data_IF_957518119089
#
_entry.id   IF_957518119089
#
_cell.length_a   1.000
_cell.length_b   1.000
_cell.length_c   1.000
_cell.angle_alpha   90.00
_cell.angle_beta   90.00
_cell.angle_gamma   90.00
#
_symmetry.space_group_name_H-M   'P 1'
#
loop_
_entity.id
_entity.type
_entity.pdbx_description
1 polymer ?
#
# COMPACT_ATOMS: atom_id res chain seq x y z
N UNK A 1 -3.26 -6.72 15.45
CA UNK A 1 -2.17 -6.84 14.92
C UNK A 1 -1.77 -5.83 15.29
N UNK A 2 -0.16 -5.74 15.53
CA UNK A 2 0.46 -4.33 15.76
C UNK A 2 0.91 -3.69 14.38
N UNK A 3 0.65 -2.15 15.19
CA UNK A 3 0.97 -1.74 13.44
C UNK A 3 2.05 -0.90 13.74
N UNK A 4 2.86 -0.92 12.96
CA UNK A 4 4.37 -0.14 13.25
C UNK A 4 3.91 1.00 12.02
N UNK A 5 3.98 2.11 12.51
CA UNK A 5 4.13 3.38 11.57
C UNK A 5 5.04 4.33 11.35
N UNK A 6 5.82 4.71 10.30
CA UNK A 6 6.98 5.49 10.08
C UNK A 6 6.53 6.64 9.28
N UNK A 7 6.41 7.79 9.92
CA UNK A 7 6.22 9.07 8.72
C UNK A 7 7.19 9.90 8.65
N UNK A 8 7.91 9.73 7.06
CA UNK A 8 9.05 10.73 6.96
C UNK A 8 8.43 11.97 6.30
N UNK A 9 7.88 13.02 6.68
CA UNK A 9 7.43 13.84 5.35
C UNK A 9 8.35 15.12 5.57
N UNK A 10 8.75 15.30 7.26
CA UNK A 10 9.32 16.52 7.14
C UNK A 10 8.01 17.88 7.26
N UNK A 11 8.46 18.66 7.13
CA UNK A 11 7.20 19.87 7.29
C UNK A 11 6.42 20.57 6.32
N UNK A 12 6.35 19.67 4.75
CA UNK A 12 5.73 20.21 4.07
C UNK A 12 4.20 19.17 3.77
N UNK A 13 3.39 20.02 4.12
CA UNK A 13 1.66 19.45 4.07
C UNK A 13 1.79 18.39 2.35
N UNK A 14 0.99 17.54 2.49
CA UNK A 14 0.55 17.07 1.32
C UNK A 14 -0.39 17.89 0.47
N UNK A 15 -0.98 17.81 -0.76
CA UNK A 15 -2.13 18.12 -1.31
C UNK A 15 -2.90 17.84 -0.68
N UNK A 16 -4.31 18.01 -0.76
CA UNK A 16 -5.42 17.35 0.20
C UNK A 16 -5.83 15.99 -0.96
N UNK A 17 -5.77 16.25 -2.02
CA UNK A 17 -5.96 15.03 -3.00
C UNK A 17 -5.24 13.94 -2.88
N UNK A 18 -3.74 14.01 -2.79
CA UNK A 18 -3.10 13.15 -2.32
C UNK A 18 -3.17 12.80 -0.67
N UNK A 19 -3.35 13.61 0.06
CA UNK A 19 -3.30 12.92 1.48
C UNK A 19 -4.71 12.14 1.37
N UNK A 20 -6.08 12.40 0.54
CA UNK A 20 -6.73 11.42 0.75
C UNK A 20 -7.19 10.23 -0.12
N UNK A 21 -5.71 10.54 -0.97
CA UNK A 21 -5.59 8.75 -1.57
C UNK A 21 -4.80 7.74 -0.78
N UNK A 22 -3.96 8.50 -0.44
CA UNK A 22 -2.63 7.90 0.40
C UNK A 22 -3.88 6.92 1.45
N UNK A 23 -4.99 7.80 2.38
CA UNK A 23 -5.32 7.24 3.47
C UNK A 23 -6.46 6.31 3.02
N UNK A 24 -7.30 6.14 1.77
CA UNK A 24 -8.20 5.47 1.39
C UNK A 24 -6.82 4.12 0.70
N UNK A 25 -5.87 4.16 0.28
CA UNK A 25 -5.11 3.10 -0.21
C UNK A 25 -4.56 2.52 1.06
N UNK A 26 -3.99 2.93 2.26
CA UNK A 26 -3.73 2.31 3.61
C UNK A 26 -4.84 1.54 4.30
N UNK A 27 -6.02 2.42 4.11
CA UNK A 27 -7.16 2.10 4.66
C UNK A 27 -7.46 0.67 4.44
N UNK A 28 -7.26 0.62 3.13
CA UNK A 28 -7.90 -0.68 1.89
C UNK A 28 -7.07 -1.58 2.48
N UNK A 29 -5.56 -1.85 2.01
CA UNK A 29 -4.52 -2.42 2.46
C UNK A 29 -4.66 -3.20 4.34
N UNK A 30 -4.99 -2.07 5.07
CA UNK A 30 -4.69 -2.58 6.63
C UNK A 30 -5.99 -3.59 6.88
N UNK A 31 -7.32 -3.31 5.73
CA UNK A 31 -7.89 -4.12 5.78
C UNK A 31 -7.82 -5.53 4.95
N UNK A 32 -6.97 -5.74 4.22
CA UNK A 32 -7.02 -6.73 3.34
C UNK A 32 -5.51 -7.64 4.52
N UNK A 33 -4.91 -6.99 5.40
CA UNK A 33 -4.49 -7.46 6.11
C UNK A 33 -5.16 -7.89 7.28
N UNK A 34 -5.98 -7.66 7.63
CA UNK A 34 -7.04 -8.23 9.15
C UNK A 34 -7.64 -9.64 8.13
N UNK A 35 -8.19 -9.18 6.93
CA UNK A 35 -9.29 -10.51 6.58
C UNK A 35 -8.09 -11.61 5.81
N UNK A 36 -6.96 -11.52 5.28
CA UNK A 36 -6.72 -12.34 4.35
C UNK A 36 -5.19 -12.47 4.49
N UNK A 37 -4.45 -11.80 5.47
CA UNK A 37 -3.16 -12.07 5.73
C UNK A 37 -2.76 -13.01 6.38
N UNK A 38 -3.46 -13.46 7.77
CA UNK A 38 -3.20 -14.13 8.90
C UNK A 38 -1.73 -13.57 9.45
N UNK A 39 -1.23 -12.19 9.15
CA UNK A 39 -0.09 -11.45 9.78
C UNK A 39 -0.46 -11.20 10.89
N UNK A 40 1.10 -11.36 11.83
CA UNK A 40 1.52 -11.35 13.37
C UNK A 40 2.00 -9.67 13.40
N UNK A 41 2.32 -8.72 12.13
CA UNK A 41 2.34 -8.04 12.07
C UNK A 41 2.88 -6.92 11.02
N UNK A 42 2.10 -5.93 11.05
CA UNK A 42 2.26 -4.87 9.69
C UNK A 42 2.94 -3.74 9.87
N UNK A 43 3.92 -3.25 9.06
CA UNK A 43 4.20 -1.90 8.82
C UNK A 43 3.58 -1.19 7.44
N UNK A 44 3.89 0.04 8.38
CA UNK A 44 3.26 1.27 7.34
C UNK A 44 4.24 2.19 7.40
N UNK A 45 4.88 2.80 6.37
CA UNK A 45 5.55 3.89 5.89
C UNK A 45 5.00 4.96 4.91
N UNK A 46 5.11 6.35 5.11
CA UNK A 46 5.25 7.18 4.59
C UNK A 46 6.53 8.32 4.22
N UNK A 47 7.05 8.68 3.42
CA UNK A 47 8.29 9.25 3.34
C UNK A 47 7.75 9.91 2.02
N UNK A 48 8.60 11.30 1.74
CA UNK A 48 8.85 12.11 0.45
C UNK A 48 10.74 11.97 0.48
N UNK A 49 10.32 11.56 -0.99
CA UNK A 49 11.76 11.24 -1.60
C UNK A 49 11.71 12.26 -2.67
N UNK A 50 12.65 13.13 -3.14
CA UNK A 50 12.40 13.97 -4.23
C UNK A 50 11.13 14.54 -4.10
N UNK A 51 10.30 14.30 -5.30
CA UNK A 51 9.50 15.41 -5.96
C UNK A 51 8.08 14.15 -5.90
N UNK A 52 8.37 13.05 -5.08
CA UNK A 52 7.36 12.24 -5.00
C UNK A 52 6.47 11.84 -3.40
N UNK A 53 5.94 11.19 -3.12
CA UNK A 53 5.76 10.29 -1.68
C UNK A 53 5.53 9.24 -1.88
N UNK A 54 5.87 8.13 -0.77
CA UNK A 54 5.48 7.05 -0.87
C UNK A 54 5.22 6.50 0.21
N UNK A 55 4.42 5.18 -0.09
CA UNK A 55 3.99 4.60 1.38
C UNK A 55 4.43 3.29 0.80
N UNK A 56 4.47 2.32 1.91
CA UNK A 56 4.84 1.14 1.39
C UNK A 56 4.01 0.83 2.49
N UNK A 57 3.53 -0.51 2.70
CA UNK A 57 2.39 -1.10 3.59
C UNK A 57 2.86 -2.68 3.55
N UNK A 58 3.42 -3.47 4.62
CA UNK A 58 4.15 -4.77 4.36
C UNK A 58 3.75 -5.63 5.67
N UNK A 59 3.31 -6.72 5.38
CA UNK A 59 2.67 -7.42 6.72
C UNK A 59 3.27 -8.52 6.02
N UNK A 60 3.47 -9.59 7.45
CA UNK A 60 4.20 -10.96 7.16
C UNK A 60 3.33 -12.00 7.21
N UNK A 61 2.11 -11.83 6.71
CA UNK A 61 1.34 -12.65 6.87
C UNK A 61 1.64 -13.78 5.88
N UNK A 62 0.70 -14.70 5.20
CA UNK A 62 0.99 -15.90 4.64
C UNK A 62 0.98 -15.63 2.83
N UNK A 63 0.39 -14.54 2.40
CA UNK A 63 1.06 -14.09 0.93
C UNK A 63 0.17 -14.63 -0.33
N UNK A 64 0.61 -14.34 -1.41
CA UNK A 64 -0.13 -14.70 -2.37
C UNK A 64 1.04 -15.00 -3.58
N UNK A 65 0.62 -15.71 -4.52
CA UNK A 65 1.46 -16.27 -5.72
C UNK A 65 1.50 -14.68 -6.69
N UNK A 66 2.55 -14.49 -6.67
CA UNK A 66 2.00 -13.28 -7.89
C UNK A 66 2.78 -13.40 -9.30
N UNK A 67 3.78 -15.19 -9.01
CA UNK A 67 4.24 -15.21 -10.37
C UNK A 67 3.16 -16.15 -11.47
N UNK A 68 1.59 -16.11 -10.70
CA UNK A 68 0.65 -16.47 -11.42
C UNK A 68 -0.40 -15.66 -11.90
N UNK A 69 0.12 -14.29 -11.78
CA UNK A 69 -0.59 -13.21 -11.76
C UNK A 69 -1.11 -12.70 -10.57
N UNK A 70 -2.46 -11.87 -10.78
CA UNK A 70 -2.77 -11.49 -9.85
C UNK A 70 -3.86 -11.87 -9.22
N UNK A 71 -3.98 -11.59 -7.58
CA UNK A 71 -4.76 -11.97 -6.41
C UNK A 71 -5.78 -11.69 -7.44
N UNK A 72 -6.90 -12.71 -7.55
CA UNK A 72 -8.13 -12.51 -8.35
C UNK A 72 -8.98 -11.06 -7.43
N UNK A 73 -8.95 -10.04 -8.58
CA UNK A 73 -9.84 -9.04 -8.41
C UNK A 73 -10.87 -9.13 -7.30
N UNK A 74 -11.54 -10.10 -7.86
CA UNK A 74 -12.43 -10.59 -7.63
C UNK A 74 -12.98 -11.09 -5.76
N UNK A 75 -11.59 -11.24 -4.98
CA UNK A 75 -11.47 -11.90 -3.47
C UNK A 75 -11.79 -11.28 -2.47
N UNK A 76 -11.82 -9.64 -2.86
CA UNK A 76 -12.27 -8.13 -2.25
C UNK A 76 -10.82 -8.03 -1.72
N UNK A 77 -9.92 -8.37 -2.28
CA UNK A 77 -8.13 -7.46 -1.92
C UNK A 77 -8.82 -5.97 -2.27
N UNK A 78 -9.17 -5.40 -3.15
CA UNK A 78 -9.55 -4.04 -3.99
C UNK A 78 -8.24 -3.61 -3.97
N UNK A 79 -7.36 -4.57 -5.02
CA UNK A 79 -6.20 -4.14 -5.51
C UNK A 79 -6.14 -3.11 -6.91
N UNK A 80 -7.42 -3.36 -7.66
CA UNK A 80 -7.55 -2.85 -8.93
C UNK A 80 -7.53 -1.03 -8.46
N UNK A 81 -8.63 -1.13 -6.98
CA UNK A 81 -9.07 0.19 -6.58
C UNK A 81 -8.25 0.97 -6.13
N UNK A 82 -6.88 0.36 -5.08
CA UNK A 82 -6.09 0.84 -5.07
C UNK A 82 -5.03 1.36 -5.96
N UNK A 83 -4.94 0.86 -7.09
CA UNK A 83 -3.95 1.20 -8.19
C UNK A 83 -4.54 2.25 -8.90
N UNK A 84 -6.11 2.04 -9.46
CA UNK A 84 -6.74 3.42 -9.85
C UNK A 84 -6.93 4.60 -9.12
N UNK A 85 -6.78 4.80 -7.81
CA UNK A 85 -6.71 6.02 -6.91
C UNK A 85 -5.04 6.18 -6.98
N UNK A 86 -4.27 5.17 -7.41
CA UNK A 86 -2.69 6.11 -7.45
C UNK A 86 -2.83 6.57 -9.18
N UNK A 87 -3.17 5.69 -10.14
CA UNK A 87 -3.00 6.10 -11.20
C UNK A 87 -3.74 7.70 -11.53
N UNK A 88 -4.69 7.72 -10.62
CA UNK A 88 -5.68 9.31 -11.04
C UNK A 88 -4.19 10.48 -10.33
N UNK A 89 -4.09 9.95 -9.74
CA UNK A 89 -2.66 11.45 -9.32
C UNK A 89 -1.42 10.81 -10.28
N UNK A 90 -1.41 10.05 -11.29
CA UNK A 90 -0.04 9.99 -11.81
C UNK A 90 0.56 9.11 -11.28
N UNK A 91 0.65 8.58 -10.00
CA UNK A 91 1.27 7.80 -9.52
C UNK A 91 1.24 6.28 -9.98
N UNK A 92 2.24 5.62 -9.40
CA UNK A 92 2.93 4.02 -9.41
C UNK A 92 2.41 3.30 -8.32
N UNK A 93 1.64 1.77 -8.86
CA UNK A 93 2.05 1.21 -7.10
C UNK A 93 2.28 -0.35 -8.09
N UNK A 94 2.96 -1.15 -6.49
CA UNK A 94 3.80 -2.52 -7.34
C UNK A 94 3.15 -3.27 -5.70
N UNK A 95 3.00 -4.43 -6.05
CA UNK A 95 2.55 -5.40 -5.04
C UNK A 95 3.55 -6.02 -5.02
N UNK A 96 4.08 -6.92 -3.78
CA UNK A 96 5.12 -8.04 -4.18
C UNK A 96 4.88 -8.77 -3.05
N UNK A 97 4.75 -10.20 -3.20
CA UNK A 97 3.61 -11.31 -2.24
C UNK A 97 4.45 -12.54 -2.88
N UNK A 98 4.68 -13.51 -1.88
CA UNK A 98 5.14 -14.53 -2.11
C UNK A 98 4.58 -15.64 -1.13
N UNK A 99 3.85 -16.97 -1.56
CA UNK A 99 2.95 -17.95 -0.08
C UNK A 99 4.28 -17.94 0.67
N UNK A 100 3.79 -17.46 1.84
CA UNK A 100 4.39 -18.09 3.13
C UNK A 100 5.60 -16.56 3.77
N UNK A 101 5.65 -15.65 2.28
CA UNK A 101 6.53 -14.32 2.84
C UNK A 101 6.21 -13.36 3.42
N UNK A 102 4.49 -13.34 3.03
CA UNK A 102 3.64 -12.13 3.29
C UNK A 102 3.79 -11.14 2.25
N UNK A 103 3.06 -9.88 1.98
CA UNK A 103 2.82 -9.33 1.32
C UNK A 103 3.60 -7.55 1.70
N UNK A 104 3.64 -7.12 0.05
CA UNK A 104 4.65 -5.58 0.34
C UNK A 104 3.88 -4.59 -0.66
N UNK A 105 3.05 -3.67 -0.35
CA UNK A 105 2.37 -2.89 -1.37
C UNK A 105 3.29 -1.72 -1.52
N UNK A 106 3.83 -1.20 -2.36
CA UNK A 106 4.33 0.26 -2.20
C UNK A 106 3.61 0.57 -3.65
N UNK A 107 3.59 2.34 -3.18
CA UNK A 107 2.68 3.43 -3.80
C UNK A 107 4.23 4.52 -3.70
N UNK A 108 4.18 5.36 -4.93
CA UNK A 108 4.47 6.97 -5.20
C UNK A 108 3.72 7.45 -6.10
N UNK A 109 3.81 9.04 -5.37
CA UNK A 109 2.57 9.76 -6.50
C UNK A 109 3.53 11.07 -6.54
N UNK A 110 4.01 11.74 -7.27
CA UNK A 110 4.45 12.61 -7.77
C UNK A 110 3.49 13.78 -7.46
N UNK A 111 4.33 15.03 -6.67
CA UNK A 111 3.40 16.33 -6.28
C UNK A 111 3.58 17.17 -6.85
N UNK A 112 4.13 17.02 -8.09
CA UNK A 112 4.09 18.23 -8.88
C UNK A 112 3.22 17.78 -10.27
#
# INVERSE_FOLDING_TARGET
>A
IPVDTRLALGSPRLPARVEAALYRIAQEALVNVRRHAQATHVALRLALRGNAVHLTITDDGRGFDTARGQPPARTGFGLLGMQERAHLLHGTMQVRSSVGAGTRISVAIPLD
#
